data_IF_117029307967
#
_entry.id   IF_117029307967
#
_cell.length_a   1.000
_cell.length_b   1.000
_cell.length_c   1.000
_cell.angle_alpha   90.00
_cell.angle_beta   90.00
_cell.angle_gamma   90.00
#
_symmetry.space_group_name_H-M   'P 1'
#
loop_
_entity.id
_entity.type
_entity.pdbx_description
1 polymer ?
#
# COMPACT_ATOMS: atom_id res chain seq x y z
N UNK A 1 -20.20 21.86 -13.63
CA UNK A 1 -21.24 21.43 -12.27
C UNK A 1 -20.12 19.74 -12.28
N UNK A 2 -20.73 18.88 -13.64
CA UNK A 2 -19.99 17.59 -13.00
C UNK A 2 -18.39 17.03 -13.54
N UNK A 3 -17.78 18.35 -14.18
CA UNK A 3 -16.21 17.94 -14.17
C UNK A 3 -15.47 18.57 -12.32
N UNK A 4 -16.28 18.92 -11.77
CA UNK A 4 -15.17 19.55 -11.02
C UNK A 4 -15.80 18.27 -9.98
N UNK A 5 -16.89 17.75 -9.73
CA UNK A 5 -17.46 16.55 -8.74
C UNK A 5 -16.39 15.81 -9.07
N UNK A 6 -16.17 15.32 -10.62
CA UNK A 6 -15.37 14.44 -11.16
C UNK A 6 -13.57 14.74 -10.40
N UNK A 7 -13.38 15.75 -10.55
CA UNK A 7 -11.64 16.05 -10.06
C UNK A 7 -11.84 16.06 -8.28
N UNK A 8 -12.90 16.13 -8.02
CA UNK A 8 -12.78 16.16 -6.48
C UNK A 8 -12.91 14.75 -6.45
N UNK A 9 -13.56 13.82 -6.87
CA UNK A 9 -13.75 12.67 -6.60
C UNK A 9 -12.61 11.68 -7.13
N UNK A 10 -11.73 12.31 -8.06
CA UNK A 10 -10.63 11.52 -8.41
C UNK A 10 -9.33 11.57 -7.48
N UNK A 11 -9.08 13.12 -7.08
CA UNK A 11 -8.50 13.53 -5.97
C UNK A 11 -8.76 12.96 -4.69
N UNK A 12 -9.71 12.71 -4.13
CA UNK A 12 -10.30 12.06 -3.22
C UNK A 12 -9.95 10.07 -2.86
N UNK A 13 -9.95 9.57 -4.52
CA UNK A 13 -9.64 8.32 -4.83
C UNK A 13 -8.20 8.39 -4.87
N UNK A 14 -7.47 8.58 -5.78
CA UNK A 14 -5.69 8.97 -5.80
C UNK A 14 -5.06 9.19 -3.83
N UNK A 15 -5.86 9.97 -3.11
CA UNK A 15 -5.53 9.92 -1.96
C UNK A 15 -5.73 8.58 -1.18
N UNK A 16 -6.66 8.33 -1.39
CA UNK A 16 -7.58 6.72 -0.97
C UNK A 16 -6.32 5.89 -1.15
N UNK A 17 -5.70 5.30 -2.72
CA UNK A 17 -5.03 4.31 -3.39
C UNK A 17 -3.62 5.30 -2.47
N UNK A 18 -2.94 6.00 -2.18
CA UNK A 18 -1.84 6.44 -2.01
C UNK A 18 -1.70 6.04 -0.22
N UNK A 19 -2.65 6.28 0.69
CA UNK A 19 -2.97 5.75 1.96
C UNK A 19 -2.86 3.84 1.77
N UNK A 20 -3.80 3.70 0.90
CA UNK A 20 -3.52 1.89 1.00
C UNK A 20 -2.31 1.16 0.51
N UNK A 21 -1.24 2.44 -0.86
CA UNK A 21 -0.39 1.72 -1.17
C UNK A 21 0.82 1.72 0.49
N UNK A 22 0.29 2.71 1.23
CA UNK A 22 1.39 3.25 1.90
C UNK A 22 1.56 1.96 3.14
N UNK A 23 0.04 1.45 3.30
CA UNK A 23 -0.60 0.73 4.40
C UNK A 23 0.32 -0.40 3.54
N UNK A 24 -0.13 -1.04 2.88
CA UNK A 24 0.48 -2.15 1.91
C UNK A 24 2.11 -2.51 1.57
N UNK A 25 2.90 -1.35 1.53
CA UNK A 25 4.01 -1.08 1.58
C UNK A 25 4.77 -1.32 3.17
N UNK A 26 4.05 -0.44 4.13
CA UNK A 26 4.23 -1.23 5.57
C UNK A 26 4.22 -2.71 6.10
N UNK A 27 3.07 -3.17 5.55
CA UNK A 27 3.31 -4.31 5.25
C UNK A 27 4.56 -5.62 4.83
N UNK A 28 4.40 -4.41 3.53
CA UNK A 28 5.47 -4.79 2.65
C UNK A 28 6.94 -5.60 2.96
N UNK A 29 7.47 -4.83 4.01
CA UNK A 29 8.47 -4.25 4.63
C UNK A 29 8.70 -4.88 5.70
N UNK A 30 7.54 -5.23 6.33
CA UNK A 30 7.69 -6.17 7.61
C UNK A 30 7.61 -7.58 7.65
N UNK A 31 8.18 -7.85 6.09
CA UNK A 31 7.91 -9.34 5.97
C UNK A 31 6.54 -10.41 6.20
N UNK A 32 5.67 -9.70 6.71
CA UNK A 32 4.47 -10.43 7.36
C UNK A 32 3.87 -10.94 5.91
N UNK A 33 3.93 -9.99 4.49
CA UNK A 33 3.84 -11.08 3.37
C UNK A 33 3.53 -12.61 2.91
N UNK A 34 4.14 -13.18 4.10
CA UNK A 34 4.31 -15.11 4.15
C UNK A 34 2.94 -15.13 4.38
N UNK A 35 1.76 -14.38 5.10
CA UNK A 35 0.89 -15.33 5.92
C UNK A 35 -0.32 -14.87 4.79
N UNK A 36 0.26 -14.00 4.12
CA UNK A 36 -1.24 -14.15 2.62
C UNK A 36 -1.03 -14.42 1.61
N UNK A 37 0.30 -15.02 1.47
CA UNK A 37 0.18 -16.35 0.46
C UNK A 37 -0.30 -17.62 0.45
N UNK A 38 -1.35 -18.05 -0.10
CA UNK A 38 -1.26 -19.76 -0.17
C UNK A 38 -0.84 -20.33 -1.40
N UNK A 39 0.11 -19.51 -2.06
CA UNK A 39 0.88 -20.20 -3.13
C UNK A 39 1.76 -20.35 -3.23
N UNK A 40 2.67 -21.48 -2.94
CA UNK A 40 3.79 -21.52 -3.36
C UNK A 40 5.11 -21.21 -4.24
N UNK A 41 4.45 -20.06 -5.45
CA UNK A 41 4.84 -19.79 -6.35
C UNK A 41 5.37 -18.22 -5.84
N UNK A 42 6.30 -18.38 -5.42
CA UNK A 42 7.37 -17.11 -4.60
C UNK A 42 8.08 -15.92 -5.56
N UNK A 43 8.27 -16.90 -7.05
CA UNK A 43 9.01 -15.77 -8.19
C UNK A 43 7.95 -14.46 -8.87
N UNK A 44 6.46 -14.40 -8.68
CA UNK A 44 5.74 -13.16 -9.04
C UNK A 44 4.88 -12.29 -7.95
N UNK A 45 4.97 -11.15 -8.16
CA UNK A 45 3.70 -10.28 -7.08
C UNK A 45 2.61 -10.70 -7.67
N UNK A 46 1.99 -11.10 -7.52
CA UNK A 46 0.35 -11.69 -7.95
C UNK A 46 -0.55 -10.53 -7.82
N UNK A 47 -0.45 -9.95 -6.51
CA UNK A 47 -0.86 -9.05 -5.26
C UNK A 47 -0.66 -7.77 -5.29
N UNK A 48 -1.40 -6.70 -5.66
CA UNK A 48 -0.87 -5.28 -5.75
C UNK A 48 -0.80 -4.90 -4.20
N UNK A 49 -0.08 -3.97 -4.09
CA UNK A 49 0.19 -3.41 -3.09
C UNK A 49 -1.05 -2.60 -2.20
N UNK A 50 -1.66 -2.24 -3.47
CA UNK A 50 -2.99 -1.71 -3.00
C UNK A 50 -4.00 -2.74 -2.65
N UNK A 51 -3.96 -3.82 -2.92
CA UNK A 51 -5.16 -5.07 -2.71
C UNK A 51 -4.14 -5.47 -1.50
N UNK A 52 -3.29 -5.55 -1.09
CA UNK A 52 -2.22 -5.78 0.74
C UNK A 52 -3.03 -5.09 1.27
N UNK A 53 -2.58 -3.91 1.21
CA UNK A 53 -3.36 -2.67 2.20
C UNK A 53 -4.77 -2.93 2.26
N UNK A 54 -5.79 -3.01 1.50
CA UNK A 54 -7.27 -3.07 1.57
C UNK A 54 -6.91 -4.15 2.46
N UNK A 55 -6.48 -5.32 2.57
CA UNK A 55 -6.60 -6.75 3.75
C UNK A 55 -6.21 -6.65 4.77
N UNK A 56 -5.19 -5.46 4.99
CA UNK A 56 -4.88 -4.74 6.03
C UNK A 56 -5.88 -3.84 6.84
N UNK A 57 -6.34 -3.03 5.97
CA UNK A 57 -7.84 -2.07 7.01
C UNK A 57 -8.90 -3.40 7.46
N UNK A 58 -9.16 -4.63 6.68
CA UNK A 58 -10.04 -5.21 7.24
C UNK A 58 -9.89 -6.37 8.59
N UNK A 59 -8.03 -6.83 8.26
CA UNK A 59 -7.78 -7.64 9.34
C UNK A 59 -7.37 -6.98 10.58
N UNK A 60 -8.32 -6.87 11.65
CA UNK A 60 -7.80 -6.17 12.68
C UNK A 60 -6.57 -7.01 13.73
N UNK A 61 -6.12 -8.27 13.07
CA UNK A 61 -4.91 -8.61 13.69
C UNK A 61 -3.55 -7.86 13.72
N UNK A 62 -3.48 -7.31 12.24
CA UNK A 62 -2.27 -6.46 11.92
C UNK A 62 -2.38 -5.12 12.54
N UNK A 63 -1.22 -4.80 13.26
CA UNK A 63 -1.10 -3.62 14.16
C UNK A 63 -0.18 -3.03 13.29
N UNK A 64 -0.19 -1.87 12.69
CA UNK A 64 0.66 -1.09 12.53
C UNK A 64 1.20 -0.11 13.13
N UNK A 65 2.78 0.08 13.80
CA UNK A 65 3.47 0.78 14.08
C UNK A 65 3.68 2.26 13.67
N UNK A 66 3.87 3.34 14.36
CA UNK A 66 4.20 4.72 13.23
C UNK A 66 5.66 4.23 12.77
N UNK A 67 6.62 3.31 13.36
CA UNK A 67 7.54 3.07 12.73
C UNK A 67 7.90 2.30 11.07
N UNK A 68 6.85 1.50 11.01
CA UNK A 68 6.20 0.69 10.03
C UNK A 68 5.89 1.34 8.60
N UNK A 69 5.07 2.58 9.10
CA UNK A 69 4.74 3.87 8.10
C UNK A 69 5.69 4.43 7.88
N UNK A 70 7.07 4.69 8.86
CA UNK A 70 7.75 5.57 8.20
C UNK A 70 8.61 5.13 7.59
N UNK A 71 9.08 3.35 8.22
CA UNK A 71 9.74 2.34 6.73
C UNK A 71 9.37 2.21 5.25
N UNK A 72 7.95 2.51 5.71
CA UNK A 72 7.53 2.65 3.69
C UNK A 72 7.68 3.65 3.15
N UNK A 73 7.45 4.83 4.26
CA UNK A 73 7.81 6.21 3.56
C UNK A 73 9.13 6.43 3.38
N UNK A 74 10.44 6.03 3.77
CA UNK A 74 11.48 5.95 3.14
C UNK A 74 11.61 5.46 1.97
N UNK A 75 11.36 4.07 1.61
CA UNK A 75 11.17 3.38 0.64
C UNK A 75 10.37 3.99 -0.58
N UNK A 76 9.73 4.58 -0.11
CA UNK A 76 8.85 5.69 -1.25
C UNK A 76 9.72 6.83 -1.93
N UNK A 77 10.53 7.50 -1.26
CA UNK A 77 11.54 8.27 -1.28
C UNK A 77 12.70 7.63 -2.52
N UNK A 78 13.33 6.70 -1.79
CA UNK A 78 14.16 5.74 -2.26
C UNK A 78 13.41 5.64 -4.00
N UNK A 79 12.85 5.42 -3.94
CA UNK A 79 12.30 4.84 -5.45
C UNK A 79 11.77 5.86 -6.12
N UNK A 80 11.65 7.26 -5.60
CA UNK A 80 11.35 8.40 -6.13
C UNK A 80 12.78 9.03 -6.81
N UNK A 81 13.83 8.67 -6.19
CA UNK A 81 15.23 9.22 -6.08
C UNK A 81 15.84 8.03 -7.53
N UNK A 82 15.30 6.43 -7.92
CA UNK A 82 15.71 5.62 -8.68
C UNK A 82 15.20 6.42 -10.02
N UNK A 83 14.45 7.44 -10.01
CA UNK A 83 13.27 7.57 -11.44
C UNK A 83 13.83 8.78 -11.67
N UNK A 84 14.51 9.61 -11.38
CA UNK A 84 15.54 10.70 -11.55
C UNK A 84 16.84 10.34 -12.01
#
# INVERSE_FOLDING_TARGET
ESVERLKILLLIATLALMVLWLMGMAVILLEQHYQFQANSVRNKKVLSVIFIGLQVVHDARIRLSKADIESAWKQLLELQKDHE
#
